data_IF_550593798841
#
_entry.id   IF_550593798841
#
_cell.length_a   1.000
_cell.length_b   1.000
_cell.length_c   1.000
_cell.angle_alpha   90.00
_cell.angle_beta   90.00
_cell.angle_gamma   90.00
#
_symmetry.space_group_name_H-M   'P 1'
#
loop_
_entity.id
_entity.type
_entity.pdbx_description
1 polymer ?
#
# COMPACT_ATOMS: atom_id res chain seq x y z
N UNK A 1 -18.54 51.23 -15.18
CA UNK A 1 -18.77 49.88 -15.21
C UNK A 1 -18.62 48.77 -15.51
N UNK A 2 -17.23 48.70 -15.96
CA UNK A 2 -16.46 47.49 -16.56
C UNK A 2 -16.29 46.31 -15.76
N UNK A 3 -17.30 45.43 -16.50
CA UNK A 3 -17.00 43.71 -16.18
C UNK A 3 -15.39 43.58 -16.23
N UNK A 4 -14.71 43.40 -15.47
CA UNK A 4 -13.72 42.62 -15.17
C UNK A 4 -13.58 41.27 -15.16
N UNK A 5 -13.76 40.94 -16.74
CA UNK A 5 -13.70 39.06 -16.78
C UNK A 5 -12.55 38.53 -16.17
N UNK A 6 -12.71 37.90 -14.80
CA UNK A 6 -11.49 37.43 -14.12
C UNK A 6 -10.99 36.20 -15.01
N UNK A 7 -10.06 36.03 -15.81
CA UNK A 7 -9.40 35.08 -16.28
C UNK A 7 -8.52 34.50 -15.41
N UNK A 8 -9.54 32.89 -15.41
CA UNK A 8 -8.93 32.05 -14.44
C UNK A 8 -7.67 31.50 -14.94
N UNK A 9 -6.43 31.10 -14.64
CA UNK A 9 -5.06 31.11 -15.73
C UNK A 9 -5.53 29.36 -15.71
N UNK A 10 -6.07 28.52 -14.46
CA UNK A 10 -6.94 27.24 -14.58
C UNK A 10 -7.11 26.61 -16.37
N UNK A 11 -8.00 27.95 -16.99
CA UNK A 11 -8.17 27.30 -18.31
C UNK A 11 -7.11 27.42 -20.05
N UNK A 12 -6.10 28.66 -19.51
CA UNK A 12 -5.31 29.14 -20.29
C UNK A 12 -4.37 27.93 -21.26
N UNK A 13 -4.42 26.56 -19.55
CA UNK A 13 -3.17 25.82 -19.52
C UNK A 13 -3.98 24.29 -20.42
N UNK A 14 -5.45 24.32 -20.65
CA UNK A 14 -5.99 23.14 -21.55
C UNK A 14 -5.12 22.57 -22.51
N UNK A 15 -4.91 23.43 -23.82
CA UNK A 15 -4.15 23.19 -25.07
C UNK A 15 -2.55 23.20 -24.80
N UNK A 16 -2.03 23.86 -23.88
CA UNK A 16 -0.60 23.77 -23.82
C UNK A 16 -0.10 21.89 -23.33
N UNK A 17 -0.95 21.67 -22.02
CA UNK A 17 -0.86 20.77 -21.38
C UNK A 17 -1.43 19.57 -22.43
N UNK A 18 -2.62 19.48 -23.21
CA UNK A 18 -2.81 18.82 -24.34
C UNK A 18 -1.85 18.42 -25.33
N UNK A 19 -0.93 19.67 -26.23
CA UNK A 19 0.12 19.55 -26.76
C UNK A 19 0.88 19.09 -26.12
N UNK A 20 1.37 19.35 -24.71
CA UNK A 20 2.64 18.11 -23.83
C UNK A 20 2.14 16.85 -23.28
N UNK A 21 0.82 16.41 -23.11
CA UNK A 21 0.46 15.27 -23.66
C UNK A 21 0.46 14.75 -24.64
N UNK A 22 0.64 15.47 -26.32
CA UNK A 22 0.90 15.22 -27.55
C UNK A 22 2.13 15.02 -27.83
N UNK A 23 3.28 15.55 -27.31
CA UNK A 23 4.61 15.74 -28.13
C UNK A 23 5.26 14.71 -27.41
N UNK A 24 5.83 14.72 -26.19
CA UNK A 24 6.55 13.27 -25.42
C UNK A 24 6.24 12.37 -25.91
N UNK A 25 5.30 11.88 -25.89
CA UNK A 25 4.90 10.14 -26.03
C UNK A 25 5.13 9.84 -27.36
N UNK A 26 5.96 8.99 -27.21
CA UNK A 26 6.60 8.29 -28.60
C UNK A 26 5.53 7.06 -28.72
N UNK A 27 4.61 6.90 -28.55
CA UNK A 27 3.71 5.91 -28.69
C UNK A 27 3.23 5.80 -30.04
N UNK A 28 3.01 4.92 -30.91
CA UNK A 28 2.89 4.91 -32.15
C UNK A 28 1.37 3.99 -32.16
N UNK A 29 0.28 4.65 -33.50
CA UNK A 29 -0.72 3.90 -33.31
C UNK A 29 -1.26 2.66 -32.68
N UNK A 30 -0.26 1.04 -32.80
CA UNK A 30 -0.45 -0.14 -32.55
C UNK A 30 0.10 -0.28 -31.14
N UNK A 31 0.49 1.29 -30.30
CA UNK A 31 0.90 0.97 -29.33
C UNK A 31 -0.35 1.46 -28.27
N UNK A 32 -0.88 2.60 -29.02
CA UNK A 32 -2.62 3.05 -28.50
C UNK A 32 -3.68 1.66 -28.45
N UNK A 33 -3.36 0.85 -29.84
CA UNK A 33 -4.17 -0.15 -30.18
C UNK A 33 -4.42 -1.27 -29.36
N UNK A 34 -2.94 -1.72 -28.90
CA UNK A 34 -2.48 -2.56 -28.09
C UNK A 34 -2.93 -2.59 -26.57
N UNK A 35 -2.61 -1.42 -26.32
CA UNK A 35 -3.18 -1.04 -25.01
C UNK A 35 -4.63 -0.87 -24.40
N UNK A 36 -5.54 -0.48 -25.47
CA UNK A 36 -6.97 -0.63 -25.72
C UNK A 36 -7.27 -1.99 -25.28
N UNK A 37 -6.54 -3.02 -26.45
CA UNK A 37 -6.69 -4.61 -26.68
C UNK A 37 -6.95 -5.03 -25.32
N UNK A 38 -5.59 -4.64 -24.60
CA UNK A 38 -5.31 -5.21 -23.80
C UNK A 38 -6.50 -4.90 -21.70
N UNK A 39 -6.71 -3.38 -22.37
CA UNK A 39 -7.14 -3.11 -21.15
C UNK A 39 -8.79 -3.87 -21.70
N UNK A 40 -8.99 -4.01 -23.00
CA UNK A 40 -10.37 -4.52 -23.03
C UNK A 40 -10.76 -6.02 -22.58
N UNK A 41 -9.53 -6.96 -23.34
CA UNK A 41 -9.51 -8.30 -22.39
C UNK A 41 -9.39 -8.48 -20.59
N UNK A 42 -9.20 -7.18 -20.66
CA UNK A 42 -9.29 -7.00 -18.88
C UNK A 42 -10.02 -7.13 -18.28
N UNK A 43 -11.13 -6.27 -18.73
CA UNK A 43 -12.45 -5.71 -18.54
C UNK A 43 -13.44 -7.08 -18.79
N UNK A 44 -13.76 -7.81 -20.19
CA UNK A 44 -14.17 -8.94 -20.36
C UNK A 44 -13.81 -10.12 -18.90
N UNK A 45 -12.84 -9.89 -18.63
CA UNK A 45 -12.39 -10.70 -17.88
C UNK A 45 -12.91 -10.40 -16.40
N UNK A 46 -13.14 -9.12 -16.20
CA UNK A 46 -13.90 -8.76 -15.07
C UNK A 46 -15.21 -8.55 -15.24
N UNK A 47 -16.03 -8.64 -15.81
CA UNK A 47 -17.12 -8.49 -16.15
C UNK A 47 -18.02 -10.22 -16.64
N UNK A 48 -16.94 -11.11 -16.74
CA UNK A 48 -17.69 -12.48 -16.96
C UNK A 48 -17.35 -13.04 -16.01
N UNK A 49 -16.02 -12.88 -15.08
CA UNK A 49 -15.17 -13.80 -14.43
C UNK A 49 -14.63 -13.20 -12.99
N UNK A 50 -14.86 -12.41 -12.62
CA UNK A 50 -14.90 -11.62 -11.42
C UNK A 50 -16.82 -10.79 -10.90
N UNK A 51 -17.40 -10.11 -12.33
CA UNK A 51 -18.57 -10.15 -11.14
C UNK A 51 -18.87 -9.52 -9.53
N UNK A 52 -19.44 -10.15 -9.21
CA UNK A 52 -20.16 -9.96 -8.22
C UNK A 52 -19.71 -10.41 -6.81
N UNK A 53 -19.86 -10.43 -5.30
CA UNK A 53 -19.12 -11.23 -4.25
C UNK A 53 -20.77 -12.22 -4.56
N UNK A 54 -20.21 -13.53 -4.17
CA UNK A 54 -21.19 -14.48 -4.22
C UNK A 54 -21.71 -15.25 -5.59
N UNK A 55 -21.62 -14.59 -6.93
CA UNK A 55 -21.53 -14.94 -7.87
C UNK A 55 -20.10 -15.46 -8.59
N UNK A 56 -19.18 -14.77 -8.31
CA UNK A 56 -17.82 -14.67 -8.46
C UNK A 56 -17.03 -16.25 -9.48
N UNK A 57 -17.36 -16.11 -10.32
CA UNK A 57 -16.32 -17.09 -10.53
C UNK A 57 -14.64 -17.59 -10.45
N UNK A 58 -14.01 -16.45 -10.39
CA UNK A 58 -12.87 -16.11 -9.91
C UNK A 58 -12.70 -16.29 -8.42
N UNK A 59 -13.57 -15.96 -7.73
CA UNK A 59 -14.00 -15.62 -6.35
C UNK A 59 -13.85 -17.08 -5.72
N UNK A 60 -14.52 -17.77 -6.50
CA UNK A 60 -14.56 -19.34 -5.80
C UNK A 60 -13.14 -19.96 -6.04
N UNK A 61 -12.53 -19.46 -6.79
CA UNK A 61 -11.00 -19.84 -7.10
C UNK A 61 -10.29 -19.56 -5.71
N UNK A 62 -10.25 -17.88 -5.74
CA UNK A 62 -9.63 -17.41 -4.40
C UNK A 62 -9.82 -18.08 -3.20
N UNK A 63 -11.16 -18.08 -3.40
CA UNK A 63 -11.43 -18.76 -1.86
C UNK A 63 -10.78 -20.07 -1.80
N UNK A 64 -10.50 -20.92 -2.74
CA UNK A 64 -9.84 -22.27 -2.41
C UNK A 64 -8.57 -22.05 -2.06
N UNK A 65 -7.73 -20.72 -2.69
CA UNK A 65 -6.26 -20.20 -2.88
C UNK A 65 -5.88 -20.11 -1.62
N UNK A 66 -6.75 -19.23 -0.98
CA UNK A 66 -7.05 -18.62 0.31
C UNK A 66 -6.86 -19.62 1.42
N UNK A 67 -8.08 -20.59 1.00
CA UNK A 67 -8.12 -21.60 2.55
C UNK A 67 -7.00 -22.31 2.14
N UNK A 68 -6.23 -23.20 0.88
CA UNK A 68 -5.13 -23.30 0.93
C UNK A 68 -3.67 -22.87 1.82
N UNK A 69 -3.66 -21.53 1.57
CA UNK A 69 -2.64 -20.96 2.02
C UNK A 69 -3.05 -20.75 3.69
N UNK A 70 -4.48 -21.30 4.46
CA UNK A 70 -4.60 -21.01 5.70
C UNK A 70 -3.97 -22.78 6.31
N UNK A 71 -4.39 -23.08 5.08
CA UNK A 71 -4.04 -24.60 6.07
C UNK A 71 -2.47 -24.91 5.64
N UNK A 72 -1.82 -23.99 4.72
CA UNK A 72 -0.35 -24.69 4.91
C UNK A 72 -0.27 -23.85 5.79
N UNK A 73 0.14 -22.48 6.31
CA UNK A 73 0.53 -21.70 7.50
C UNK A 73 -0.17 -22.38 8.64
N UNK A 74 -0.99 -22.83 8.97
CA UNK A 74 -1.18 -23.76 9.71
C UNK A 74 -0.20 -24.93 9.97
N UNK A 75 -0.34 -25.50 9.40
CA UNK A 75 1.05 -27.24 9.21
C UNK A 75 2.27 -26.26 9.55
N UNK A 76 3.06 -25.06 8.94
CA UNK A 76 4.11 -24.71 8.85
C UNK A 76 4.53 -24.26 10.48
N UNK A 77 3.58 -23.68 10.92
CA UNK A 77 2.92 -23.64 12.73
C UNK A 77 2.60 -24.91 13.36
N UNK A 78 2.73 -26.33 12.91
CA UNK A 78 2.45 -26.80 13.69
C UNK A 78 1.69 -27.64 13.93
N UNK A 79 0.25 -27.19 12.91
CA UNK A 79 -0.78 -27.43 13.12
C UNK A 79 -0.88 -29.58 12.23
N UNK A 80 -0.70 -30.34 13.09
CA UNK A 80 -1.06 -31.82 12.94
C UNK A 80 -2.20 -32.52 12.55
N UNK A 81 -3.27 -31.95 11.87
CA UNK A 81 -4.34 -32.78 11.71
C UNK A 81 -4.28 -34.26 11.70
N UNK A 82 -5.25 -35.01 11.93
CA UNK A 82 -5.33 -36.65 11.40
C UNK A 82 -6.26 -36.78 9.70
N UNK A 83 -5.19 -37.62 9.77
CA UNK A 83 -5.86 -37.78 8.16
C UNK A 83 -7.37 -37.68 7.32
N UNK A 84 -7.96 -38.08 8.72
CA UNK A 84 -9.40 -36.80 8.32
C UNK A 84 -9.97 -35.60 8.49
N UNK A 85 -9.20 -34.82 8.80
CA UNK A 85 -8.70 -33.51 8.74
C UNK A 85 -8.25 -32.84 8.43
N UNK A 86 -7.48 -33.55 6.95
CA UNK A 86 -5.95 -32.27 6.35
C UNK A 86 -6.66 -32.09 5.52
N UNK A 87 -7.84 -31.97 4.94
CA UNK A 87 -8.42 -31.27 3.95
C UNK A 87 -9.66 -30.14 4.47
N UNK A 88 -10.01 -30.14 5.96
CA UNK A 88 -11.06 -29.32 6.59
C UNK A 88 -10.50 -28.02 7.29
N UNK A 89 -10.71 -27.00 6.19
CA UNK A 89 -10.06 -25.66 6.49
C UNK A 89 -10.53 -25.14 7.42
N UNK A 90 -11.53 -25.06 8.58
CA UNK A 90 -12.08 -25.14 9.49
C UNK A 90 -11.34 -25.54 11.05
N UNK A 91 -10.86 -26.51 10.38
CA UNK A 91 -9.51 -27.30 11.40
C UNK A 91 -8.20 -26.33 11.99
N UNK A 92 -7.93 -26.24 10.00
CA UNK A 92 -7.29 -25.30 10.38
C UNK A 92 -7.36 -23.98 11.19
N UNK A 93 -8.10 -23.37 10.52
CA UNK A 93 -8.55 -22.13 11.33
C UNK A 93 -8.48 -21.95 12.61
N UNK A 94 -9.58 -22.95 13.52
CA UNK A 94 -9.50 -23.40 14.81
C UNK A 94 -8.42 -23.48 15.68
N UNK A 95 -7.40 -24.04 15.18
CA UNK A 95 -5.93 -23.90 15.65
C UNK A 95 -5.17 -22.59 15.71
N UNK A 96 -5.27 -21.88 14.46
CA UNK A 96 -4.94 -20.66 14.42
C UNK A 96 -5.37 -19.66 15.38
N UNK A 97 -6.73 -20.02 15.11
CA UNK A 97 -7.29 -18.63 16.73
C UNK A 97 -7.15 -18.95 17.95
N UNK A 98 -6.82 -20.37 17.97
CA UNK A 98 -5.94 -20.67 19.25
C UNK A 98 -5.01 -20.28 20.23
N UNK A 99 -3.97 -20.44 18.41
CA UNK A 99 -2.72 -20.31 18.63
C UNK A 99 -2.15 -18.77 19.10
N UNK A 100 -2.59 -17.67 17.45
CA UNK A 100 -2.85 -16.71 17.63
C UNK A 100 -3.69 -15.67 18.68
N UNK A 101 -4.09 -15.87 20.01
CA UNK A 101 -5.07 -15.20 20.53
C UNK A 101 -4.61 -13.42 20.65
N UNK A 102 -5.98 -12.71 20.41
CA UNK A 102 -5.28 -11.05 20.67
C UNK A 102 -6.33 -11.10 21.30
N UNK A 103 -6.40 -9.50 22.28
CA UNK A 103 -7.50 -9.11 22.65
C UNK A 103 -8.16 -8.11 22.23
N UNK A 104 -8.17 -8.21 21.06
CA UNK A 104 -9.21 -6.92 20.17
C UNK A 104 -10.18 -7.97 19.12
N UNK A 105 -10.24 -9.12 19.48
CA UNK A 105 -11.44 -9.66 18.89
C UNK A 105 -12.32 -9.98 18.91
N UNK A 106 -12.62 -8.75 19.59
CA UNK A 106 -14.57 -8.44 20.11
C UNK A 106 -15.74 -8.96 18.60
N UNK A 107 -16.89 -9.47 19.22
CA UNK A 107 -17.44 -9.88 17.90
C UNK A 107 -18.84 -9.30 17.99
N UNK A 108 -19.40 -9.19 18.99
CA UNK A 108 -20.70 -8.74 18.99
C UNK A 108 -20.65 -7.03 19.75
N UNK A 109 -22.04 -6.28 19.74
CA UNK A 109 -22.30 -5.27 20.80
C UNK A 109 -21.87 -5.74 22.19
N UNK A 110 -22.35 -6.54 22.48
CA UNK A 110 -22.35 -6.91 24.17
C UNK A 110 -20.59 -6.92 24.53
N UNK A 111 -19.67 -7.38 23.82
CA UNK A 111 -18.19 -7.49 23.76
C UNK A 111 -17.62 -6.40 24.23
N UNK A 112 -18.54 -5.20 23.74
CA UNK A 112 -17.94 -3.86 23.58
C UNK A 112 -18.54 -2.79 24.58
N UNK A 113 -19.30 -3.29 25.72
CA UNK A 113 -19.96 -3.15 26.80
C UNK A 113 -20.94 -2.45 26.13
N UNK A 114 -22.05 -2.33 24.70
CA UNK A 114 -22.79 -1.81 24.10
C UNK A 114 -22.55 -0.63 23.55
N UNK A 115 -20.97 -0.32 23.65
CA UNK A 115 -20.44 1.08 22.92
C UNK A 115 -20.79 1.34 22.07
N UNK A 116 -21.09 0.85 20.87
CA UNK A 116 -21.46 0.75 19.48
C UNK A 116 -22.47 -0.73 18.68
N UNK A 117 -22.62 -0.67 17.52
CA UNK A 117 -23.49 -1.49 17.01
C UNK A 117 -22.54 -2.45 15.95
N UNK A 118 -22.77 -3.74 16.02
CA UNK A 118 -21.48 -4.51 16.01
C UNK A 118 -21.35 -6.16 15.65
N UNK A 119 -21.33 -7.17 14.73
CA UNK A 119 -21.95 -8.29 14.56
C UNK A 119 -20.48 -9.38 14.11
N UNK A 120 -20.71 -10.36 14.14
CA UNK A 120 -19.33 -10.97 13.64
C UNK A 120 -19.07 -11.07 12.46
N UNK A 121 -20.66 -10.94 11.42
CA UNK A 121 -20.26 -10.22 10.08
C UNK A 121 -19.61 -8.81 9.65
N UNK A 122 -19.45 -7.75 10.55
CA UNK A 122 -18.71 -6.86 10.42
C UNK A 122 -17.70 -6.55 11.10
N UNK A 123 -17.58 -7.33 12.05
CA UNK A 123 -16.18 -6.69 13.58
C UNK A 123 -15.06 -6.79 12.74
N UNK A 124 -14.27 -7.90 11.75
CA UNK A 124 -13.18 -7.54 11.48
C UNK A 124 -13.07 -6.17 10.19
N UNK A 125 -14.04 -5.79 9.82
CA UNK A 125 -13.88 -4.51 9.25
C UNK A 125 -13.61 -3.36 10.34
N UNK A 126 -15.18 -3.52 11.44
CA UNK A 126 -15.10 -2.37 12.57
C UNK A 126 -13.66 -2.06 13.48
N UNK A 127 -12.86 -3.51 13.68
CA UNK A 127 -11.77 -3.55 14.55
C UNK A 127 -10.63 -3.26 13.62
N UNK A 128 -9.78 -1.96 13.60
CA UNK A 128 -8.86 -1.47 12.88
C UNK A 128 -7.77 -2.56 13.09
N UNK A 129 -7.56 -3.26 13.98
CA UNK A 129 -6.19 -4.51 14.21
C UNK A 129 -6.79 -5.51 12.83
N UNK A 130 -8.00 -6.06 12.47
CA UNK A 130 -7.58 -7.22 11.65
C UNK A 130 -7.89 -6.75 10.21
N UNK A 131 -7.20 -4.90 9.58
CA UNK A 131 -7.36 -5.03 8.49
C UNK A 131 -6.01 -5.20 8.10
N UNK A 132 -5.45 -6.18 7.10
CA UNK A 132 -4.25 -6.88 6.36
C UNK A 132 -3.39 -5.47 5.73
N UNK A 133 -3.28 -4.14 6.59
CA UNK A 133 -2.20 -3.32 6.17
C UNK A 133 -1.37 -2.42 7.44
N UNK A 134 -0.77 -1.56 7.39
CA UNK A 134 0.08 -0.86 8.16
C UNK A 134 -0.63 -0.12 9.55
N UNK A 135 -1.95 -0.01 9.36
CA UNK A 135 -2.38 0.63 9.96
C UNK A 135 -3.40 -0.44 10.92
N UNK A 136 -3.72 -1.24 10.53
CA UNK A 136 -3.99 -3.25 11.13
C UNK A 136 -2.88 -3.41 12.07
N UNK A 137 -1.90 -3.16 11.14
CA UNK A 137 -0.99 -3.44 11.80
C UNK A 137 -0.20 -2.96 12.93
N UNK A 138 0.03 -1.45 12.98
CA UNK A 138 0.15 -0.57 13.80
C UNK A 138 -1.19 -0.63 15.03
N UNK A 139 -2.09 -0.57 14.92
CA UNK A 139 -3.00 -0.68 15.54
C UNK A 139 -3.35 -1.77 16.48
N UNK A 140 -2.69 -3.18 15.85
CA UNK A 140 -2.74 -4.15 16.73
C UNK A 140 -2.05 -4.77 17.28
N UNK A 141 -0.61 -3.83 17.67
CA UNK A 141 0.96 -3.94 18.20
C UNK A 141 0.54 -2.75 19.01
N UNK A 142 -0.41 -1.62 19.08
CA UNK A 142 -0.60 -0.78 19.70
C UNK A 142 -1.50 -1.07 21.13
N UNK A 143 -3.08 -2.15 20.58
CA UNK A 143 -3.58 -2.82 21.74
C UNK A 143 -3.43 -3.63 21.90
N UNK A 144 -2.29 -4.35 21.63
CA UNK A 144 -1.65 -5.72 22.32
C UNK A 144 -0.55 -5.08 23.60
N UNK A 145 -0.07 -4.01 23.40
CA UNK A 145 1.01 -3.29 24.73
C UNK A 145 -0.20 -2.35 25.38
N UNK A 146 -1.37 -2.10 25.59
CA UNK A 146 -1.86 -1.10 26.09
C UNK A 146 -3.42 -1.88 26.69
N UNK A 147 -3.00 -3.30 26.34
CA UNK A 147 -4.45 -4.23 26.48
C UNK A 147 -5.97 -3.40 26.25
N UNK A 148 -6.10 -2.79 25.25
CA UNK A 148 -7.03 -1.82 24.31
C UNK A 148 -7.85 -2.70 23.13
N UNK A 149 -8.70 -2.57 22.69
CA UNK A 149 -8.97 -2.74 21.13
C UNK A 149 -9.53 -1.47 20.94
N UNK A 150 -9.38 -1.14 19.48
CA UNK A 150 -9.50 0.26 18.96
C UNK A 150 -10.27 -0.23 17.54
N UNK A 151 -11.40 0.23 17.22
CA UNK A 151 -12.49 0.08 16.26
C UNK A 151 -12.94 2.02 15.93
N UNK A 152 -13.44 1.87 14.32
CA UNK A 152 -14.13 2.88 14.00
C UNK A 152 -15.52 2.68 13.96
N UNK A 153 -16.41 3.21 14.38
CA UNK A 153 -18.07 3.40 14.72
C UNK A 153 -18.25 4.58 14.33
N UNK A 154 -19.19 5.03 13.05
CA UNK A 154 -20.01 6.01 13.61
C UNK A 154 -19.12 7.42 12.59
N UNK A 155 -17.99 6.89 11.92
CA UNK A 155 -16.86 7.66 11.60
C UNK A 155 -16.05 8.38 12.42
N UNK A 156 -15.94 7.54 13.48
CA UNK A 156 -14.65 8.11 14.69
C UNK A 156 -14.33 6.91 15.33
N UNK A 157 -12.50 6.88 15.46
CA UNK A 157 -12.26 5.98 16.51
C UNK A 157 -12.82 5.83 17.70
N UNK A 158 -12.82 4.52 18.34
CA UNK A 158 -13.33 4.49 19.45
C UNK A 158 -12.56 3.46 19.96
N UNK A 159 -11.93 3.53 21.00
CA UNK A 159 -11.12 2.51 21.75
C UNK A 159 -11.47 2.41 23.34
N UNK A 160 -11.69 0.86 23.33
CA UNK A 160 -12.11 0.67 24.73
C UNK A 160 -10.67 -0.27 25.12
N UNK A 161 -10.57 -0.49 27.03
CA UNK A 161 -10.39 -1.10 27.62
C UNK A 161 -10.05 -2.44 27.54
N UNK A 162 -9.94 -3.59 27.28
CA UNK A 162 -9.84 -5.12 27.70
C UNK A 162 -9.36 -5.93 28.57
N UNK A 163 -9.36 -7.23 28.58
CA UNK A 163 -8.87 -8.00 29.59
C UNK A 163 -7.18 -7.97 29.65
N UNK A 164 -6.80 -7.83 30.49
CA UNK A 164 -5.31 -7.91 30.39
C UNK A 164 -4.46 -8.51 29.39
N UNK A 165 -3.91 -8.18 28.68
CA UNK A 165 -3.28 -9.00 27.70
C UNK A 165 -1.72 -9.34 27.63
N UNK A 166 -1.08 -10.31 27.92
CA UNK A 166 0.11 -10.33 28.38
C UNK A 166 1.20 -10.72 27.31
N UNK A 167 2.05 -9.37 26.16
CA UNK A 167 2.73 -9.81 25.21
C UNK A 167 4.31 -10.74 25.43
N UNK A 168 3.79 -11.64 24.55
CA UNK A 168 5.39 -12.27 24.71
C UNK A 168 6.29 -11.90 24.40
N UNK A 169 7.68 -12.17 25.08
CA UNK A 169 8.95 -11.23 24.87
C UNK A 169 9.49 -10.67 26.34
N UNK A 170 10.76 -11.22 26.27
CA UNK A 170 11.57 -10.89 27.29
C UNK A 170 12.14 -9.44 27.52
N UNK A 171 12.11 -8.81 26.29
CA UNK A 171 12.51 -7.11 26.56
C UNK A 171 11.23 -6.31 25.33
N UNK A 172 11.82 -5.15 25.16
CA UNK A 172 10.64 -4.63 24.39
C UNK A 172 10.94 -4.94 22.82
N UNK A 173 12.08 -4.59 22.39
CA UNK A 173 12.15 -5.46 20.91
C UNK A 173 11.52 -6.97 20.50
N UNK A 174 11.73 -8.05 21.42
CA UNK A 174 11.37 -9.11 21.64
C UNK A 174 9.57 -9.29 21.82
N UNK A 175 9.19 -8.13 22.56
CA UNK A 175 7.42 -7.96 22.23
C UNK A 175 7.02 -7.70 21.32
N UNK A 176 7.57 -6.27 20.41
CA UNK A 176 7.20 -5.60 19.24
C UNK A 176 7.28 -7.06 17.84
N UNK A 177 8.10 -7.75 17.93
CA UNK A 177 8.59 -8.96 16.93
C UNK A 177 7.47 -9.87 17.57
N UNK A 178 7.25 -10.30 18.48
CA UNK A 178 5.94 -10.94 19.14
C UNK A 178 4.59 -10.54 19.04
N UNK A 179 4.77 -9.62 19.15
CA UNK A 179 3.21 -8.88 18.30
C UNK A 179 2.58 -8.44 17.41
N UNK A 180 4.15 -8.35 16.21
CA UNK A 180 3.77 -8.54 14.90
C UNK A 180 3.85 -9.77 14.67
N UNK A 181 4.11 -11.18 15.27
CA UNK A 181 4.02 -12.30 14.60
C UNK A 181 2.94 -12.83 15.19
N UNK A 182 2.41 -12.87 15.83
CA UNK A 182 1.08 -13.20 16.54
C UNK A 182 -0.45 -12.69 15.69
N UNK A 183 0.06 -10.97 15.10
CA UNK A 183 -0.72 -10.38 14.09
C UNK A 183 -0.58 -11.07 12.92
N UNK A 184 0.16 -11.54 12.39
CA UNK A 184 0.42 -12.15 10.91
C UNK A 184 -0.20 -13.24 11.11
N UNK A 185 -0.49 -14.46 12.11
CA UNK A 185 -1.00 -15.47 12.80
C UNK A 185 -2.61 -15.28 12.95
N UNK A 186 -3.11 -14.28 13.37
CA UNK A 186 -4.83 -13.84 13.51
C UNK A 186 -5.12 -13.66 12.05
N UNK A 187 -4.83 -12.84 11.61
CA UNK A 187 -4.90 -11.83 10.14
C UNK A 187 -5.09 -13.48 9.30
N UNK A 188 -4.22 -14.37 9.49
CA UNK A 188 -3.93 -15.85 8.88
C UNK A 188 -5.45 -16.76 9.07
N UNK A 189 -5.97 -16.35 10.65
CA UNK A 189 -7.28 -17.34 11.14
C UNK A 189 -8.11 -16.86 10.10
N UNK A 190 -8.47 -15.37 10.03
CA UNK A 190 -9.36 -14.53 9.77
C UNK A 190 -9.39 -14.45 8.26
N UNK A 191 -8.62 -14.29 7.49
CA UNK A 191 -8.63 -14.40 6.15
C UNK A 191 -9.53 -14.85 5.52
N UNK A 192 -9.99 -16.29 5.65
CA UNK A 192 -10.76 -17.37 5.25
C UNK A 192 -12.01 -17.63 5.86
N UNK A 193 -12.70 -16.54 7.13
CA UNK A 193 -13.63 -16.44 8.35
C UNK A 193 -13.27 -17.12 9.27
N UNK A 194 -14.09 -17.55 9.99
CA UNK A 194 -13.88 -18.05 11.30
C UNK A 194 -14.18 -20.07 11.39
N UNK A 195 -13.98 -20.34 12.39
CA UNK A 195 -13.87 -21.75 12.16
C UNK A 195 -15.39 -22.61 12.54
N UNK A 196 -16.00 -21.25 13.20
CA UNK A 196 -17.36 -21.92 13.28
C UNK A 196 -18.66 -21.84 12.02
N UNK A 197 -17.96 -20.68 11.18
CA UNK A 197 -18.88 -20.28 9.69
C UNK A 197 -18.38 -21.31 8.99
N UNK A 198 -17.10 -21.76 8.85
CA UNK A 198 -16.35 -22.83 7.92
C UNK A 198 -17.13 -24.22 8.52
N UNK A 199 -17.58 -24.73 9.68
CA UNK A 199 -17.92 -25.74 10.06
C UNK A 199 -19.26 -26.01 9.98
N UNK A 200 -20.19 -24.82 9.39
CA UNK A 200 -21.32 -25.10 8.76
C UNK A 200 -21.65 -25.04 7.73
N UNK A 201 -20.60 -25.38 6.77
CA UNK A 201 -20.83 -25.21 5.34
C UNK A 201 -21.05 -23.45 4.62
N UNK A 202 -20.59 -22.41 5.37
CA UNK A 202 -20.69 -20.95 5.35
C UNK A 202 -19.36 -20.40 4.42
N UNK A 203 -19.44 -19.72 3.91
CA UNK A 203 -17.96 -18.83 3.62
C UNK A 203 -17.30 -17.93 4.44
N UNK A 204 -17.83 -17.81 5.88
CA UNK A 204 -17.71 -16.77 6.63
C UNK A 204 -17.25 -15.52 6.56
N UNK A 205 -17.33 -14.49 7.47
CA UNK A 205 -16.63 -13.28 6.72
C UNK A 205 -14.96 -13.28 6.92
N UNK A 206 -14.67 -12.87 5.91
CA UNK A 206 -13.43 -12.91 5.57
C UNK A 206 -12.52 -11.70 6.62
N UNK A 207 -11.55 -11.17 6.04
CA UNK A 207 -10.95 -9.78 6.57
C UNK A 207 -10.72 -8.91 5.27
N UNK A 208 -11.01 -7.75 5.61
CA UNK A 208 -11.22 -6.40 4.43
C UNK A 208 -9.95 -6.59 3.40
N UNK A 209 -10.10 -5.95 2.17
CA UNK A 209 -8.93 -5.77 1.55
C UNK A 209 -7.97 -4.39 2.64
N UNK A 210 -6.80 -4.85 1.76
CA UNK A 210 -5.93 -3.34 2.86
C UNK A 210 -6.63 -1.97 2.69
N UNK A 211 -6.84 -1.31 3.67
CA UNK A 211 -7.07 0.24 3.66
C UNK A 211 -8.68 0.36 3.44
N UNK A 212 -9.28 -0.78 3.46
CA UNK A 212 -10.91 -0.80 3.29
C UNK A 212 -11.53 -0.63 4.67
N UNK A 213 -11.44 -0.86 5.46
CA UNK A 213 -11.44 -0.20 6.99
C UNK A 213 -11.99 1.04 7.02
N UNK A 214 -10.77 1.61 6.55
CA UNK A 214 -10.94 3.84 6.67
C UNK A 214 -12.21 3.82 5.54
N UNK A 215 -12.76 3.30 4.97
CA UNK A 215 -14.66 4.04 4.44
C UNK A 215 -15.13 4.29 5.68
N UNK A 216 -14.81 3.77 7.02
CA UNK A 216 -16.12 4.22 7.90
C UNK A 216 -15.93 5.01 8.18
N UNK A 217 -14.92 5.96 7.78
CA UNK A 217 -14.74 7.29 8.19
C UNK A 217 -15.59 8.39 6.98
N UNK A 218 -15.74 7.56 5.81
CA UNK A 218 -16.86 8.35 4.78
C UNK A 218 -18.25 8.04 5.16
N UNK A 219 -18.60 9.19 5.99
CA UNK A 219 -19.75 9.29 6.41
C UNK A 219 -20.51 10.80 5.74
N UNK A 220 -20.69 10.87 4.20
CA UNK A 220 -20.86 11.41 3.69
C UNK A 220 -22.28 10.87 2.67
N UNK A 221 -22.64 11.65 1.08
CA UNK A 221 -23.36 11.23 0.43
C UNK A 221 -24.72 10.71 0.76
N UNK A 222 -25.06 10.62 0.19
CA UNK A 222 -26.79 9.89 0.26
C UNK A 222 -27.23 9.10 -0.96
N UNK A 223 -26.62 7.99 -0.89
CA UNK A 223 -26.93 7.15 -2.37
C UNK A 223 -28.32 6.06 -2.15
N UNK A 224 -28.94 5.98 -3.26
CA UNK A 224 -30.17 4.98 -3.34
C UNK A 224 -29.76 3.54 -3.12
N UNK A 225 -30.72 2.60 -2.08
CA UNK A 225 -30.37 1.00 -2.07
C UNK A 225 -31.80 1.15 -1.66
N UNK A 226 -31.94 0.20 -2.93
CA UNK A 226 -33.72 -0.26 -2.91
C UNK A 226 -34.31 1.31 -2.67
N UNK A 227 -35.44 1.39 -1.44
CA UNK A 227 -36.17 2.68 -1.26
C UNK A 227 -35.41 3.19 -0.12
N UNK A 228 -34.69 2.81 0.37
CA UNK A 228 -33.78 3.69 1.56
C UNK A 228 -32.21 4.23 1.06
N UNK A 229 -31.98 4.92 1.52
CA UNK A 229 -30.92 6.16 1.35
C UNK A 229 -29.62 5.66 2.29
N UNK A 230 -28.61 5.74 1.77
CA UNK A 230 -27.34 5.11 2.90
C UNK A 230 -26.20 6.35 2.19
N UNK A 231 -25.04 6.61 3.34
CA UNK A 231 -24.04 7.08 3.40
C UNK A 231 -22.92 5.81 2.74
N UNK A 232 -21.88 6.31 2.17
CA UNK A 232 -20.30 5.52 1.64
C UNK A 232 -20.51 4.61 2.95
N UNK A 233 -19.98 4.69 3.93
CA UNK A 233 -19.95 3.85 4.93
C UNK A 233 -20.15 3.06 5.48
N UNK A 234 -21.62 2.98 5.11
CA UNK A 234 -22.61 1.88 5.11
C UNK A 234 -22.75 1.31 4.39
N UNK A 235 -22.69 1.54 3.18
CA UNK A 235 -22.59 0.73 1.87
C UNK A 235 -20.95 -0.21 1.49
N UNK A 236 -19.73 0.68 2.14
CA UNK A 236 -18.87 -0.19 2.07
C UNK A 236 -19.22 -1.56 3.29
N UNK A 237 -19.71 -0.74 4.44
CA UNK A 237 -19.86 -2.35 5.19
C UNK A 237 -20.77 -2.98 4.73
N UNK A 238 -21.68 -2.92 4.01
CA UNK A 238 -22.96 -3.89 3.94
C UNK A 238 -21.81 -4.51 2.29
N UNK A 239 -21.43 -3.75 1.80
CA UNK A 239 -20.68 -5.07 0.37
C UNK A 239 -19.92 -5.44 1.40
N UNK A 240 -18.97 -5.47 2.42
CA UNK A 240 -17.68 -6.22 3.14
C UNK A 240 -18.85 -7.19 3.39
N UNK A 241 -20.10 -7.02 4.21
CA UNK A 241 -20.93 -8.64 4.89
C UNK A 241 -21.47 -9.35 3.58
N UNK A 242 -21.80 -8.48 2.59
CA UNK A 242 -21.91 -9.28 1.22
C UNK A 242 -20.63 -10.16 0.92
N UNK A 243 -19.94 -10.00 1.22
CA UNK A 243 -18.07 -10.89 0.83
C UNK A 243 -17.85 -9.94 0.14
N UNK A 244 -17.79 -8.61 0.10
CA UNK A 244 -16.90 -7.67 -0.98
C UNK A 244 -15.42 -7.73 0.72
N UNK A 245 -14.64 -8.55 0.44
CA UNK A 245 -13.67 -8.91 1.51
C UNK A 245 -12.51 -9.50 0.76
N UNK A 246 -11.31 -9.36 1.68
CA UNK A 246 -10.13 -9.50 0.73
C UNK A 246 -9.90 -10.83 -0.13
N UNK A 247 -10.66 -12.00 -0.12
CA UNK A 247 -10.63 -13.20 -0.95
C UNK A 247 -11.63 -12.86 -2.30
N UNK A 248 -12.63 -11.53 -2.20
CA UNK A 248 -13.01 -10.89 -3.31
C UNK A 248 -11.84 -10.19 -3.91
N UNK A 249 -11.08 -9.32 -3.08
CA UNK A 249 -10.60 -8.44 -3.83
C UNK A 249 -9.02 -9.00 -4.55
N UNK A 250 -8.78 -10.38 -4.18
CA UNK A 250 -7.58 -11.11 -5.13
C UNK A 250 -8.36 -11.41 -6.14
N UNK A 251 -9.46 -11.97 -6.33
CA UNK A 251 -9.87 -12.02 -7.91
C UNK A 251 -10.12 -10.71 -8.37
N UNK A 252 -10.61 -10.10 -7.69
CA UNK A 252 -10.48 -8.25 -8.91
C UNK A 252 -9.36 -7.48 -8.86
N UNK A 253 -8.09 -8.42 -8.35
CA UNK A 253 -6.82 -7.88 -8.98
C UNK A 253 -6.12 -8.87 -9.75
N UNK A 254 -6.88 -9.82 -10.54
CA UNK A 254 -6.93 -10.81 -11.54
C UNK A 254 -6.87 -10.39 -13.25
N UNK A 255 -7.83 -9.44 -13.37
CA UNK A 255 -8.18 -8.60 -14.54
C UNK A 255 -7.31 -7.19 -14.54
N UNK A 256 -6.95 -6.66 -13.64
CA UNK A 256 -5.72 -6.09 -13.46
C UNK A 256 -4.24 -6.23 -13.19
N UNK A 257 -3.96 -7.18 -13.42
CA UNK A 257 -2.30 -8.05 -13.24
C UNK A 257 -2.42 -8.58 -14.57
N UNK A 258 -3.47 -9.33 -15.36
CA UNK A 258 -3.98 -9.49 -16.58
C UNK A 258 -3.21 -8.33 -18.12
N UNK A 259 -4.16 -6.91 -17.32
CA UNK A 259 -3.99 -5.96 -18.36
C UNK A 259 -2.96 -5.64 -18.19
N UNK A 260 -2.21 -4.97 -17.22
CA UNK A 260 -0.64 -4.82 -16.89
C UNK A 260 0.29 -6.02 -17.26
N UNK A 261 0.30 -6.42 -17.15
CA UNK A 261 1.51 -7.97 -17.83
C UNK A 261 1.27 -7.91 -19.21
N UNK A 262 -0.36 -7.83 -19.97
CA UNK A 262 -0.06 -7.94 -21.41
C UNK A 262 0.32 -6.87 -22.12
N UNK A 263 0.44 -5.74 -21.50
CA UNK A 263 0.77 -4.39 -22.41
C UNK A 263 1.81 -4.01 -22.14
N UNK A 264 2.79 -4.88 -21.20
CA UNK A 264 4.48 -5.07 -20.59
C UNK A 264 4.84 -5.87 -21.62
N UNK A 265 4.21 -7.17 -21.51
CA UNK A 265 4.98 -7.82 -22.75
C UNK A 265 4.77 -7.79 -24.33
N UNK A 266 3.59 -7.18 -24.84
CA UNK A 266 3.71 -6.45 -26.02
C UNK A 266 4.78 -5.74 -26.39
N UNK A 267 4.32 -4.98 -24.94
CA UNK A 267 5.44 -3.46 -25.42
C UNK A 267 6.74 -4.15 -25.57
N UNK A 268 7.44 -4.88 -24.43
CA UNK A 268 8.73 -5.33 -24.62
C UNK A 268 9.25 -6.15 -26.10
N UNK A 269 8.02 -7.02 -26.56
CA UNK A 269 8.03 -7.73 -28.03
C UNK A 269 8.36 -7.08 -29.17
N UNK A 270 7.52 -5.86 -28.95
CA UNK A 270 7.97 -4.34 -30.25
C UNK A 270 9.26 -4.09 -30.02
N UNK A 271 9.67 -3.70 -28.60
CA UNK A 271 10.80 -2.63 -28.71
C UNK A 271 12.22 -4.16 -29.25
N UNK A 272 11.43 -5.02 -29.08
CA UNK A 272 12.90 -6.34 -29.59
C UNK A 272 12.97 -6.32 -30.88
N UNK A 273 11.70 -6.98 -31.02
CA UNK A 273 11.33 -7.39 -32.73
C UNK A 273 11.22 -6.68 -33.56
N UNK A 274 10.73 -5.57 -33.47
CA UNK A 274 10.53 -4.39 -34.51
C UNK A 274 11.32 -2.77 -34.49
N UNK A 275 12.01 -3.35 -33.09
CA UNK A 275 12.98 -2.15 -33.30
C UNK A 275 14.37 -2.41 -33.03
N UNK A 276 14.41 -4.00 -33.08
CA UNK A 276 15.16 -4.33 -33.17
C UNK A 276 16.26 -3.91 -32.01
N UNK A 277 15.88 -3.51 -31.05
CA UNK A 277 16.71 -2.79 -29.38
C UNK A 277 16.98 -4.12 -28.84
N UNK A 278 18.36 -4.07 -27.99
CA UNK A 278 18.69 -4.66 -26.99
C UNK A 278 17.85 -5.20 -26.17
N UNK A 279 17.83 -6.74 -25.62
CA UNK A 279 17.16 -7.13 -24.47
C UNK A 279 16.80 -6.30 -23.55
N UNK A 280 18.05 -6.19 -22.86
CA UNK A 280 18.33 -4.80 -21.61
C UNK A 280 17.65 -3.35 -21.94
N UNK A 281 17.25 -3.02 -23.39
CA UNK A 281 16.65 -1.58 -23.12
C UNK A 281 14.87 -1.87 -23.39
N UNK A 282 14.36 -3.34 -23.61
CA UNK A 282 12.89 -3.87 -23.34
C UNK A 282 12.34 -4.69 -22.08
N UNK A 283 13.34 -3.85 -21.09
CA UNK A 283 12.99 -4.10 -19.44
C UNK A 283 12.19 -3.15 -19.40
N UNK A 284 10.66 -3.77 -19.09
CA UNK A 284 9.26 -2.80 -18.77
C UNK A 284 9.22 -2.31 -17.80
N UNK A 285 9.97 -1.05 -17.46
CA UNK A 285 10.57 -0.20 -16.48
C UNK A 285 9.35 1.15 -16.66
N UNK A 286 9.07 2.35 -15.18
CA UNK A 286 8.47 3.21 -15.20
C UNK A 286 9.09 4.84 -15.48
N UNK A 287 10.44 4.37 -16.52
CA UNK A 287 11.12 5.09 -17.04
C UNK A 287 10.41 5.68 -18.56
N UNK A 288 10.33 4.42 -19.13
CA UNK A 288 9.63 4.51 -20.41
C UNK A 288 8.17 5.50 -20.27
N UNK A 289 8.54 6.51 -20.83
CA UNK A 289 7.03 7.21 -21.28
C UNK A 289 5.75 6.87 -21.72
N UNK A 290 6.53 6.37 -23.13
CA UNK A 290 5.28 5.33 -23.77
C UNK A 290 4.68 4.34 -23.36
N UNK A 291 5.78 3.45 -21.98
CA UNK A 291 4.51 2.29 -21.57
C UNK A 291 4.12 2.95 -20.28
N UNK A 292 4.00 3.85 -19.79
CA UNK A 292 3.20 4.52 -19.10
C UNK A 292 1.66 4.71 -19.39
N UNK A 293 1.97 5.27 -20.58
CA UNK A 293 0.68 5.94 -21.52
C UNK A 293 0.08 4.55 -21.77
N UNK A 294 0.53 3.79 -22.30
CA UNK A 294 -0.26 2.18 -22.60
C UNK A 294 -0.47 1.50 -20.86
N UNK A 295 -0.40 1.64 -20.32
CA UNK A 295 -0.86 1.25 -18.96
C UNK A 295 -1.99 2.56 -18.56
N UNK A 296 -1.44 3.72 -18.60
CA UNK A 296 -2.77 4.27 -18.20
C UNK A 296 -4.09 4.13 -19.61
N UNK A 297 -3.67 4.08 -20.77
CA UNK A 297 -5.30 3.44 -21.65
C UNK A 297 -5.50 2.40 -20.98
N UNK A 298 -5.30 1.16 -21.25
CA UNK A 298 -4.68 0.34 -20.62
C UNK A 298 -5.73 0.09 -19.23
N UNK A 299 -5.81 0.06 -18.13
CA UNK A 299 -6.43 0.49 -17.47
C UNK A 299 -7.39 1.39 -17.10
N UNK A 300 -7.42 2.27 -17.92
CA UNK A 300 -8.39 3.36 -18.35
C UNK A 300 -9.62 2.57 -19.06
N UNK A 301 -9.42 1.78 -20.29
CA UNK A 301 -10.57 0.96 -21.03
C UNK A 301 -11.22 0.12 -20.06
N UNK A 302 -10.29 -1.22 -19.25
CA UNK A 302 -10.81 -1.56 -18.36
C UNK A 302 -11.61 -1.03 -17.38
N UNK A 303 -11.16 0.21 -16.70
CA UNK A 303 -12.37 0.99 -15.94
C UNK A 303 -13.48 1.09 -16.65
N UNK A 304 -13.00 1.78 -17.56
CA UNK A 304 -14.95 2.21 -18.04
C UNK A 304 -15.62 0.89 -18.45
N UNK A 305 -15.23 -0.40 -18.82
CA UNK A 305 -15.93 -1.01 -19.23
C UNK A 305 -16.40 -1.90 -17.62
N UNK A 306 -15.80 -1.83 -16.91
CA UNK A 306 -16.20 -2.09 -15.34
C UNK A 306 -17.17 -1.45 -14.90
N UNK A 307 -17.30 0.20 -14.93
CA UNK A 307 -17.82 1.04 -14.24
C UNK A 307 -19.30 0.91 -15.58
N UNK A 308 -19.27 0.84 -17.11
CA UNK A 308 -20.58 0.55 -17.53
C UNK A 308 -20.71 -0.79 -17.26
N UNK A 309 -20.64 -1.65 -16.67
CA UNK A 309 -21.04 -3.09 -16.05
C UNK A 309 -21.83 -3.15 -15.49
N UNK A 310 -21.24 -2.56 -14.15
CA UNK A 310 -21.49 -1.89 -12.65
C UNK A 310 -22.91 -1.14 -12.76
N UNK A 311 -22.87 0.34 -13.73
CA UNK A 311 -24.02 0.92 -14.05
C UNK A 311 -25.18 0.30 -14.28
N UNK A 312 -24.78 -0.49 -15.54
CA UNK A 312 -26.29 -0.96 -16.62
C UNK A 312 -26.69 -2.16 -15.23
N UNK A 313 -25.61 -3.20 -14.83
CA UNK A 313 -26.59 -3.89 -13.83
C UNK A 313 -26.65 -4.22 -12.55
N UNK A 314 -26.41 -2.91 -12.06
CA UNK A 314 -26.77 -2.13 -11.11
C UNK A 314 -28.64 -1.98 -10.81
N UNK A 315 -29.47 -1.50 -12.13
CA UNK A 315 -30.61 -1.23 -11.87
C UNK A 315 -31.07 0.06 -11.04
N UNK A 316 -29.88 0.75 -10.84
CA UNK A 316 -29.92 2.17 -10.08
C UNK A 316 -29.95 1.80 -8.35
N UNK A 317 -29.73 0.63 -8.17
CA UNK A 317 -29.22 0.63 -6.48
C UNK A 317 -27.59 0.68 -6.28
N UNK A 318 -27.48 1.59 -5.66
CA UNK A 318 -26.17 1.87 -5.26
C UNK A 318 -25.04 1.00 -4.63
N UNK A 319 -25.65 -0.17 -3.67
CA UNK A 319 -24.75 -1.28 -3.10
C UNK A 319 -24.61 -1.94 -4.24
N UNK A 320 -25.50 -2.47 -4.91
CA UNK A 320 -25.22 -3.52 -6.42
C UNK A 320 -24.63 -2.83 -7.21
N UNK A 321 -24.32 -1.83 -7.45
CA UNK A 321 -22.84 -0.79 -8.03
C UNK A 321 -21.98 -0.88 -7.52
N UNK A 322 -22.13 -0.85 -5.91
CA UNK A 322 -20.38 -0.46 -5.81
C UNK A 322 -19.82 -2.17 -5.46
N UNK A 323 -20.47 -3.24 -5.38
CA UNK A 323 -20.53 -4.83 -5.00
C UNK A 323 -20.01 -4.80 -6.63
N UNK A 324 -20.22 -4.54 -7.70
CA UNK A 324 -19.84 -4.97 -8.98
C UNK A 324 -18.62 -4.14 -9.55
N UNK A 325 -18.58 -2.86 -9.10
CA UNK A 325 -17.47 -2.07 -9.27
C UNK A 325 -15.82 -2.89 -8.89
N UNK A 326 -15.10 -2.62 -9.39
CA UNK A 326 -13.33 -3.75 -9.61
C UNK A 326 -13.35 -2.04 -8.38
N UNK A 327 -13.00 -2.23 -7.56
CA UNK A 327 -11.99 -1.23 -6.46
C UNK A 327 -10.50 -1.34 -6.54
N UNK A 328 -9.80 -2.32 -7.28
CA UNK A 328 -8.67 -2.54 -7.09
C UNK A 328 -8.18 -1.95 -8.72
N UNK A 329 -8.97 -2.24 -10.11
CA UNK A 329 -8.90 -1.36 -11.19
C UNK A 329 -8.82 0.14 -10.78
N UNK A 330 -9.54 0.52 -10.38
CA UNK A 330 -9.74 1.71 -10.31
C UNK A 330 -9.14 2.59 -9.10
N UNK A 331 -8.28 1.71 -7.93
CA UNK A 331 -7.18 2.57 -7.11
C UNK A 331 -6.12 2.37 -8.36
N UNK A 332 -6.07 1.15 -8.91
CA UNK A 332 -4.69 1.22 -9.94
C UNK A 332 -4.42 2.22 -10.91
N UNK A 333 -5.75 2.67 -11.64
CA UNK A 333 -5.79 3.33 -12.65
C UNK A 333 -6.21 4.89 -11.93
N UNK A 334 -5.85 5.42 -10.75
CA UNK A 334 -6.23 6.66 -9.91
C UNK A 334 -4.85 6.68 -10.17
N UNK A 335 -3.96 5.94 -9.06
CA UNK A 335 -2.58 5.58 -8.87
C UNK A 335 -1.74 5.92 -10.16
N UNK A 336 -1.80 5.26 -11.42
CA UNK A 336 -1.23 5.55 -12.60
C UNK A 336 -1.69 7.24 -13.18
N UNK A 337 -2.68 7.46 -13.10
CA UNK A 337 -2.82 9.16 -13.18
C UNK A 337 -2.68 9.82 -12.73
N UNK A 338 -1.99 9.37 -11.28
CA UNK A 338 -1.60 10.52 -10.39
C UNK A 338 0.16 10.81 -10.51
N UNK A 339 0.37 9.67 -10.53
CA UNK A 339 1.47 9.27 -10.73
C UNK A 339 2.31 9.95 -12.39
N UNK A 340 1.34 9.97 -12.90
CA UNK A 340 1.87 10.64 -14.64
C UNK A 340 1.54 12.54 -14.52
N UNK A 341 0.78 12.75 -13.39
CA UNK A 341 0.40 14.10 -12.73
C UNK A 341 1.62 14.79 -12.20
N UNK A 342 2.19 14.17 -11.58
CA UNK A 342 3.32 14.54 -10.32
C UNK A 342 4.28 14.20 -11.56
N UNK A 343 4.97 13.34 -12.54
CA UNK A 343 5.20 13.58 -13.54
C UNK A 343 5.59 15.00 -14.46
N UNK A 344 4.93 15.21 -14.99
CA UNK A 344 4.73 16.18 -15.87
C UNK A 344 4.20 17.54 -15.22
N UNK A 345 3.70 17.66 -14.23
CA UNK A 345 4.02 19.01 -12.73
C UNK A 345 5.51 19.09 -12.40
N UNK A 346 6.35 17.93 -12.52
CA UNK A 346 7.47 18.28 -12.07
C UNK A 346 7.98 17.73 -10.92
N UNK A 347 6.70 17.44 -10.15
CA UNK A 347 6.95 16.90 -8.58
C UNK A 347 8.08 15.87 -8.56
N UNK A 348 7.98 15.09 -9.47
CA UNK A 348 8.91 13.48 -9.58
C UNK A 348 10.51 14.14 -9.43
N UNK A 349 10.91 15.01 -10.52
CA UNK A 349 11.91 15.53 -10.26
C UNK A 349 12.67 16.21 -9.69
N UNK A 350 12.36 17.03 -8.59
CA UNK A 350 12.34 17.75 -7.50
C UNK A 350 13.36 16.44 -6.22
N UNK A 351 13.10 15.20 -6.29
CA UNK A 351 13.44 14.75 -5.40
C UNK A 351 14.04 13.70 -6.33
N UNK A 352 14.40 13.14 -7.25
CA UNK A 352 14.66 12.32 -8.05
C UNK A 352 16.27 13.46 -8.21
N UNK A 353 16.04 14.42 -9.06
CA UNK A 353 17.06 15.20 -9.54
C UNK A 353 18.16 15.54 -7.79
N UNK A 354 17.61 15.65 -7.21
CA UNK A 354 18.32 15.63 -5.67
C UNK A 354 19.32 14.51 -5.86
N UNK A 355 18.91 12.94 -5.59
CA UNK A 355 19.43 11.99 -5.59
C UNK A 355 20.21 11.56 -6.47
N UNK A 356 19.76 12.05 -7.82
CA UNK A 356 20.67 11.73 -8.53
C UNK A 356 21.44 12.85 -9.18
N UNK A 357 21.76 14.20 -8.76
CA UNK A 357 22.76 14.75 -8.15
C UNK A 357 23.68 14.66 -7.25
N UNK A 358 23.31 14.06 -6.33
CA UNK A 358 24.46 13.04 -5.24
C UNK A 358 24.74 12.21 -5.34
N UNK A 359 24.24 11.00 -6.99
CA UNK A 359 24.91 10.37 -7.31
C UNK A 359 25.87 10.58 -8.32
N UNK A 360 25.97 11.37 -9.26
CA UNK A 360 26.65 12.22 -10.24
C UNK A 360 27.51 13.22 -9.54
N UNK A 361 27.67 13.65 -8.20
CA UNK A 361 28.62 14.50 -7.58
C UNK A 361 29.49 13.05 -6.97
N UNK A 362 29.04 12.05 -6.51
CA UNK A 362 29.64 10.98 -5.83
C UNK A 362 30.86 10.35 -7.02
N UNK A 363 30.02 10.03 -7.85
CA UNK A 363 31.33 9.40 -9.05
C UNK A 363 32.10 10.67 -9.73
N UNK A 364 31.79 11.47 -9.60
CA UNK A 364 33.15 12.52 -9.95
C UNK A 364 33.53 12.51 -8.97
N UNK A 365 33.62 12.90 -7.69
CA UNK A 365 34.48 12.75 -6.51
C UNK A 365 35.36 11.63 -6.98
N UNK A 366 34.65 10.16 -6.95
CA UNK A 366 35.51 8.77 -7.24
C UNK A 366 36.51 9.32 -8.36
N UNK A 367 36.46 9.65 -9.71
CA UNK A 367 36.91 9.82 -10.51
C UNK A 367 38.42 10.42 -10.22
N UNK A 368 37.94 11.78 -9.49
CA UNK A 368 39.09 13.00 -9.75
C UNK A 368 39.76 12.49 -8.10
N UNK A 369 39.45 11.29 -6.76
CA UNK A 369 40.20 10.52 -6.00
C UNK A 369 41.03 9.65 -6.65
N UNK A 370 40.51 9.24 -7.70
CA UNK A 370 41.71 8.20 -8.85
C UNK A 370 42.47 8.98 -9.02
N UNK A 371 42.04 9.92 -9.75
CA UNK A 371 43.39 10.93 -10.59
C UNK A 371 44.64 11.23 -9.83
N UNK A 372 43.85 12.10 -7.74
CA UNK A 372 44.63 12.21 -7.45
C UNK A 372 45.54 11.45 -6.33
N UNK A 373 45.30 9.75 -6.59
CA UNK A 373 45.76 8.72 -6.03
C UNK A 373 46.92 8.57 -6.82
N UNK A 374 46.73 8.80 -8.05
CA UNK A 374 47.70 8.50 -8.98
C UNK A 374 49.37 9.19 -8.84
N UNK A 375 48.64 10.41 -8.59
CA UNK A 375 49.73 11.83 -8.88
C UNK A 375 50.46 11.97 -7.45
N UNK A 376 50.33 11.40 -6.33
CA UNK A 376 50.96 11.45 -5.06
C UNK A 376 50.12 10.51 -4.31
N UNK A 377 50.45 9.50 -4.26
CA UNK A 377 49.71 7.77 -3.47
C UNK A 377 50.25 8.07 -2.10
N UNK A 378 51.52 8.95 -2.09
CA UNK A 378 51.66 9.02 -0.46
C UNK A 378 50.93 10.23 0.75
N UNK A 379 50.62 11.41 -0.27
CA UNK A 379 49.80 12.40 0.32
C UNK A 379 48.46 11.99 0.27
N UNK A 380 47.91 11.38 -0.97
CA UNK A 380 46.82 10.77 -0.73
C UNK A 380 46.60 9.77 0.65
N UNK A 381 47.21 8.91 0.54
CA UNK A 381 47.22 8.05 1.71
C UNK A 381 46.71 8.46 3.26
N UNK A 382 47.75 9.62 2.93
CA UNK A 382 47.90 10.18 4.44
C UNK A 382 46.45 11.22 4.31
N UNK A 383 45.89 11.75 3.47
CA UNK A 383 44.54 13.04 3.76
C UNK A 383 43.12 12.28 4.38
N UNK A 384 43.68 10.67 3.02
CA UNK A 384 42.07 10.03 3.15
C UNK A 384 42.17 9.39 4.35
N UNK A 385 43.46 8.53 5.22
CA UNK A 385 43.24 7.92 6.40
C UNK A 385 42.94 8.50 7.22
N UNK A 386 42.50 10.29 7.54
CA UNK A 386 41.82 10.81 8.42
C UNK A 386 40.31 10.74 8.27
N UNK A 387 39.73 10.57 7.12
CA UNK A 387 38.73 10.64 6.52
C UNK A 387 38.19 9.06 7.25
N UNK A 388 38.95 8.15 6.77
CA UNK A 388 38.59 6.39 7.16
C UNK A 388 38.84 6.64 8.28
N UNK A 389 39.73 7.37 9.12
CA UNK A 389 39.56 7.27 10.56
C UNK A 389 38.02 7.62 11.30
N UNK A 390 37.86 8.49 10.93
CA UNK A 390 36.56 8.92 11.14
C UNK A 390 35.36 7.81 10.70
N UNK A 391 35.43 7.80 9.76
CA UNK A 391 34.04 6.41 9.59
C UNK A 391 34.41 5.19 9.97
N UNK A 392 35.32 5.01 10.43
CA UNK A 392 36.05 3.90 11.43
C UNK A 392 35.37 4.12 13.16
N UNK A 393 35.44 5.00 13.51
CA UNK A 393 34.55 6.27 14.95
C UNK A 393 33.33 5.65 14.59
N UNK A 394 32.92 6.66 13.57
CA UNK A 394 31.37 6.41 13.00
C UNK A 394 30.46 4.84 13.52
N UNK A 395 31.41 3.79 12.67
CA UNK A 395 30.83 2.87 12.65
C UNK A 395 30.90 1.56 14.16
N UNK A 396 31.53 2.49 15.23
CA UNK A 396 31.64 1.91 16.61
C UNK A 396 30.39 2.46 16.90
N UNK A 397 29.91 3.29 17.18
CA UNK A 397 28.71 3.68 17.50
C UNK A 397 27.19 3.03 17.88
N UNK A 398 26.68 2.25 18.82
CA UNK A 398 26.07 1.99 18.97
C UNK A 398 24.44 2.49 19.02
N UNK A 399 24.43 3.52 19.59
CA UNK A 399 23.27 4.51 19.50
C UNK A 399 23.22 5.63 19.32
N UNK A 400 22.68 6.57 19.06
CA UNK A 400 22.43 7.72 18.23
C UNK A 400 22.81 8.87 18.72
N UNK A 401 22.89 8.67 20.51
CA UNK A 401 23.74 9.63 21.34
C UNK A 401 25.15 9.61 21.25
N UNK A 402 25.54 8.24 21.33
CA UNK A 402 27.01 8.29 21.10
C UNK A 402 27.41 8.67 19.85
N UNK A 403 26.57 8.64 18.87
CA UNK A 403 26.89 9.06 17.32
C UNK A 403 27.07 10.57 16.71
N UNK A 404 25.93 11.12 17.73
CA UNK A 404 26.10 12.86 17.83
C UNK A 404 27.12 12.99 18.76
N UNK A 405 27.54 12.46 19.60
CA UNK A 405 29.03 13.27 20.23
C UNK A 405 30.31 12.82 19.58
N UNK A 406 30.28 11.62 18.71
CA UNK A 406 31.45 11.53 18.10
C UNK A 406 31.43 12.48 16.79
N UNK A 407 30.30 13.03 16.06
CA UNK A 407 30.38 13.54 14.87
C UNK A 407 30.74 14.89 15.40
N UNK A 408 29.88 15.65 16.39
CA UNK A 408 30.64 16.93 16.99
C UNK A 408 32.16 17.10 17.09
N UNK A 409 32.57 15.85 17.90
CA UNK A 409 33.90 16.04 18.27
C UNK A 409 34.75 15.61 16.70
N UNK A 410 33.82 15.10 16.02
CA UNK A 410 34.62 15.29 14.78
C UNK A 410 34.73 16.32 13.69
N UNK A 411 33.76 17.04 13.76
CA UNK A 411 33.84 18.39 13.39
C UNK A 411 34.32 19.56 14.20
N UNK A 412 34.91 19.27 15.24
CA UNK A 412 35.88 20.21 16.20
C UNK A 412 37.12 19.57 15.52
N UNK A 413 37.45 18.15 15.75
CA UNK A 413 39.08 18.03 15.30
C UNK A 413 39.53 17.97 13.38
N UNK A 414 37.86 18.42 12.69
CA UNK A 414 38.23 18.71 11.23
C UNK A 414 38.74 20.12 10.59
N UNK A 415 38.29 21.04 12.23
CA UNK A 415 38.19 22.42 12.17
C UNK A 415 36.70 23.09 11.50
N UNK A 416 35.68 22.05 11.06
CA UNK A 416 34.74 22.50 10.36
C UNK A 416 33.25 23.37 11.60
N UNK A 417 33.64 24.44 11.05
CA UNK A 417 32.67 25.63 11.98
C UNK A 417 31.32 24.73 11.94
N UNK A 418 30.83 24.41 13.61
CA UNK A 418 29.32 24.10 13.46
C UNK A 418 28.28 25.64 13.16
N UNK A 419 27.37 25.08 12.79
CA UNK A 419 26.02 26.56 12.53
C UNK A 419 25.42 26.80 13.40
N UNK A 420 26.19 26.35 14.47
CA UNK A 420 25.26 27.42 15.90
C UNK A 420 26.43 27.23 16.89
N UNK A 421 26.04 28.24 17.74
CA UNK A 421 27.42 28.36 18.90
C UNK A 421 26.49 28.08 20.61
N UNK A 422 27.69 27.35 21.17
CA UNK A 422 26.95 26.66 22.34
C UNK A 422 26.15 25.33 21.70
N UNK A 423 25.61 24.84 23.25
CA UNK A 423 25.00 23.57 22.95
C UNK A 423 24.03 23.93 21.88
N UNK A 424 23.69 22.52 21.12
CA UNK A 424 22.40 22.79 20.27
C UNK A 424 21.22 23.09 20.49
N UNK A 425 20.72 22.33 22.05
CA UNK A 425 19.44 22.56 22.42
C UNK A 425 18.95 24.05 22.65
N UNK A 426 20.10 24.68 23.65
CA UNK A 426 20.12 25.37 23.75
C UNK A 426 19.88 26.87 23.11
N UNK A 427 20.60 26.77 21.96
CA UNK A 427 20.92 27.47 20.56
C UNK A 427 19.28 27.29 19.44
N UNK A 428 18.88 25.95 19.18
CA UNK A 428 17.35 26.12 19.00
C UNK A 428 16.44 26.44 19.62
N UNK A 429 16.42 26.54 21.08
CA UNK A 429 15.29 27.15 21.82
C UNK A 429 15.57 28.98 22.14
N UNK A 430 16.77 29.63 21.35
CA UNK A 430 16.73 31.06 21.43
C UNK A 430 15.98 31.28 20.31
N UNK A 431 15.03 31.92 20.33
CA UNK A 431 13.87 32.61 19.53
C UNK A 431 14.33 33.99 18.53
N UNK A 432 16.16 34.05 18.92
CA UNK A 432 16.49 34.87 17.93
C UNK A 432 17.78 34.49 17.30
N UNK A 433 18.12 33.29 17.38
CA UNK A 433 19.22 32.88 17.11
C UNK A 433 19.16 31.91 16.24
N UNK A 434 20.00 32.24 14.76
CA UNK A 434 20.02 31.68 13.77
C UNK A 434 21.16 31.21 13.15
N UNK A 435 21.09 29.62 12.19
CA UNK A 435 21.85 28.98 12.17
C UNK A 435 22.95 29.57 11.09
N UNK A 436 24.27 30.01 10.96
CA UNK A 436 24.89 30.43 9.92
C UNK A 436 25.88 29.01 9.68
N UNK A 437 25.64 29.03 8.27
CA UNK A 437 26.81 27.64 7.89
C UNK A 437 27.49 28.59 6.56
N UNK A 438 28.64 28.50 7.02
CA UNK A 438 30.19 28.98 6.28
C UNK A 438 30.54 28.78 5.21
#
# INVERSE_FOLDING_TARGET
MEETKTDYALMKETEQNKRALLREDKCDKYDYLAAVACGAVGGLVDIFLVGTPGDSVLGKWTDSQVDNAVKGFAKLVGWNPSQAQTGNVASAIGFLERKYKVNYDQRHTADVGNAFNMSAKNHHMMSLSHSPDIVGLFFSILNQFTSTSSFIANGKIITIATDTYELQGGNFIAKLFCGVANWFGHIMSDIAGSSGARGNAGRGAGVVMPFYELFQFCKFGSFKVGNDRQDLATIATRAFQEGYDFRFGMAAAIPVVLTDLSIRLIWALRRHFQYELPVKECIPTSQHADLRIMLLLGNGTLCVMDGIDAGVRSGGNFLTFFMRLNLIAWFRFVTLVLKEVCIRVGLKDALSETILAFQRINEALLVYLHELEQIDIEAFKRETQEYNKAVRIFSTATTDKELNVLLLDTFEQMGIKKPWQGDFDRHMSDKNATLVFE
#
